data_IF_620694543437
#
_entry.id   IF_620694543437
#
_cell.length_a   1.000
_cell.length_b   1.000
_cell.length_c   1.000
_cell.angle_alpha   90.00
_cell.angle_beta   90.00
_cell.angle_gamma   90.00
#
_symmetry.space_group_name_H-M   'P 1'
#
loop_
_entity.id
_entity.type
_entity.pdbx_description
1 polymer ?
#
# COMPACT_ATOMS: atom_id res chain seq x y z
N UNK A 1 17.71 20.80 -4.53
CA UNK A 1 16.70 21.64 -4.41
C UNK A 1 15.24 20.92 -4.67
N UNK A 2 14.65 20.55 -3.78
CA UNK A 2 13.19 19.76 -3.70
C UNK A 2 12.10 21.72 -3.95
N UNK A 3 11.17 21.02 -4.89
CA UNK A 3 10.24 21.53 -5.80
C UNK A 3 9.63 21.06 -6.24
N UNK A 4 7.83 21.80 -6.30
CA UNK A 4 7.06 20.86 -6.77
C UNK A 4 7.13 21.00 -8.14
N UNK A 5 6.36 20.25 -8.56
CA UNK A 5 6.10 19.47 -9.76
C UNK A 5 5.12 20.26 -10.80
N UNK A 6 5.77 20.81 -11.49
CA UNK A 6 4.92 22.05 -12.40
C UNK A 6 5.89 21.70 -14.05
N UNK A 7 6.64 20.89 -14.14
CA UNK A 7 7.30 20.60 -15.69
C UNK A 7 7.25 19.37 -15.89
N UNK A 8 7.69 19.14 -17.24
CA UNK A 8 7.89 17.77 -17.72
C UNK A 8 9.20 17.00 -17.10
N UNK A 9 10.02 18.09 -16.25
CA UNK A 9 11.59 17.78 -16.54
C UNK A 9 11.23 17.39 -14.56
N UNK A 10 10.67 17.96 -13.93
CA UNK A 10 10.51 17.48 -12.60
C UNK A 10 9.84 16.28 -12.62
N UNK A 11 8.45 16.08 -13.36
CA UNK A 11 7.96 14.67 -13.51
C UNK A 11 8.77 13.71 -13.75
N UNK A 12 9.56 13.68 -14.39
CA UNK A 12 10.69 12.94 -15.39
C UNK A 12 11.42 12.23 -14.39
N UNK A 13 12.33 13.49 -13.55
CA UNK A 13 12.62 13.17 -11.83
C UNK A 13 12.43 12.12 -10.86
N UNK A 14 10.85 12.83 -10.78
CA UNK A 14 9.57 11.99 -9.70
C UNK A 14 9.91 10.19 -10.04
N UNK A 15 9.31 10.11 -11.67
CA UNK A 15 9.53 9.09 -11.76
C UNK A 15 10.74 7.86 -11.78
N UNK A 16 11.63 8.75 -12.23
CA UNK A 16 13.09 8.01 -11.78
C UNK A 16 12.89 8.21 -10.75
N UNK A 17 13.15 8.90 -9.60
CA UNK A 17 13.57 8.64 -8.70
C UNK A 17 12.80 7.29 -7.63
N UNK A 18 11.54 6.97 -8.09
CA UNK A 18 10.53 6.05 -7.62
C UNK A 18 11.08 4.58 -8.32
N UNK A 19 11.44 4.85 -9.68
CA UNK A 19 11.90 3.96 -10.29
C UNK A 19 12.42 2.33 -9.73
N UNK A 20 12.01 1.27 -9.55
CA UNK A 20 12.22 -0.35 -9.16
C UNK A 20 12.11 -0.15 -7.69
N UNK A 21 12.08 0.76 -6.98
CA UNK A 21 11.76 0.88 -5.32
C UNK A 21 10.20 0.43 -4.70
N UNK A 22 10.42 -0.69 -4.28
CA UNK A 22 9.42 -1.41 -3.81
C UNK A 22 8.56 -0.56 -3.11
N UNK A 23 6.97 -0.64 -3.14
CA UNK A 23 5.99 -0.25 -2.53
C UNK A 23 5.82 1.35 -3.77
N UNK A 24 7.30 2.64 -3.46
CA UNK A 24 7.28 3.55 -3.92
C UNK A 24 7.10 3.27 -5.16
N UNK A 25 7.24 2.46 -6.07
CA UNK A 25 7.11 2.36 -8.09
C UNK A 25 5.62 1.71 -8.51
N UNK A 26 4.96 1.78 -7.63
CA UNK A 26 3.44 1.11 -8.03
C UNK A 26 2.85 2.56 -7.49
N UNK A 27 2.77 3.12 -6.02
CA UNK A 27 2.35 3.48 -5.10
C UNK A 27 1.84 5.50 -5.80
N UNK A 28 3.25 6.01 -5.66
CA UNK A 28 3.71 7.62 -6.20
C UNK A 28 3.57 8.12 -7.21
N UNK A 29 4.11 7.21 -8.53
CA UNK A 29 3.89 7.13 -9.71
C UNK A 29 2.26 7.73 -10.31
N UNK A 30 1.24 6.47 -9.76
CA UNK A 30 -0.22 6.36 -9.68
C UNK A 30 -0.70 7.29 -8.98
N UNK A 31 -0.52 8.01 -7.99
CA UNK A 31 -1.30 9.01 -6.81
C UNK A 31 -0.73 10.46 -7.78
N UNK A 32 0.68 10.36 -8.44
CA UNK A 32 0.83 11.90 -9.33
C UNK A 32 0.26 11.97 -10.27
N UNK A 33 -0.28 10.31 -10.95
CA UNK A 33 -1.52 10.45 -12.22
C UNK A 33 -2.58 10.84 -12.04
N UNK A 34 -3.53 10.04 -10.65
CA UNK A 34 -4.41 10.39 -10.33
C UNK A 34 -4.99 11.74 -9.55
N UNK A 35 -4.10 12.32 -8.56
CA UNK A 35 -4.20 13.14 -8.14
C UNK A 35 -3.13 15.00 -8.80
N UNK A 36 -2.61 14.98 -9.43
CA UNK A 36 -1.46 15.77 -9.26
C UNK A 36 -1.76 16.69 -10.14
N UNK A 37 -2.73 16.89 -10.85
CA UNK A 37 -4.31 18.20 -11.27
C UNK A 37 -4.87 18.75 -10.19
N UNK A 38 -6.01 18.05 -9.75
CA UNK A 38 -6.57 18.33 -8.69
C UNK A 38 -5.97 18.71 -7.46
N UNK A 39 -4.44 18.16 -7.12
CA UNK A 39 -3.81 18.83 -5.49
C UNK A 39 -2.31 18.67 -5.94
N UNK A 40 -2.09 20.11 -6.56
CA UNK A 40 -0.67 20.83 -7.26
C UNK A 40 0.15 20.68 -6.09
N UNK A 41 -0.52 21.22 -5.15
CA UNK A 41 0.64 21.22 -4.04
C UNK A 41 1.07 20.28 -3.39
N UNK A 42 0.72 18.79 -3.81
CA UNK A 42 0.83 17.71 -2.92
C UNK A 42 2.34 16.80 -3.42
N UNK A 43 2.61 16.96 -4.36
CA UNK A 43 3.83 16.26 -4.86
C UNK A 43 4.91 16.97 -5.66
N UNK A 44 6.32 16.67 -5.02
CA UNK A 44 7.73 17.29 -5.26
C UNK A 44 8.53 16.56 -5.49
N UNK A 45 9.69 17.00 -6.45
CA UNK A 45 10.89 16.32 -6.72
C UNK A 45 12.41 16.80 -6.86
N UNK A 46 13.19 16.69 -5.73
CA UNK A 46 14.39 16.62 -5.74
C UNK A 46 15.27 16.09 -7.42
N UNK A 47 16.83 16.05 -7.31
CA UNK A 47 17.44 15.47 -8.51
C UNK A 47 17.17 14.01 -8.27
N UNK A 48 17.24 13.57 -6.99
CA UNK A 48 17.18 12.27 -6.71
C UNK A 48 16.05 11.78 -5.76
N UNK A 49 14.57 12.78 -5.63
CA UNK A 49 14.08 12.91 -4.56
C UNK A 49 12.57 12.71 -5.39
N UNK A 50 11.65 11.64 -5.24
CA UNK A 50 9.99 11.97 -4.94
C UNK A 50 9.65 12.10 -3.69
N UNK A 51 8.59 13.06 -3.97
CA UNK A 51 7.79 13.53 -2.40
C UNK A 51 6.40 13.26 -2.81
N UNK A 52 5.36 12.50 -2.29
CA UNK A 52 3.80 12.65 -1.70
C UNK A 52 3.53 13.19 -0.29
N UNK A 53 3.42 14.23 -0.47
CA UNK A 53 2.69 15.34 0.71
C UNK A 53 1.53 15.13 1.05
N UNK A 54 0.88 13.70 1.37
CA UNK A 54 -0.12 13.68 2.14
C UNK A 54 -1.00 14.21 2.93
N UNK A 55 -1.76 15.71 3.13
CA UNK A 55 -1.89 16.20 5.40
C UNK A 55 -0.54 16.30 5.64
N UNK A 56 -0.41 15.50 6.76
CA UNK A 56 0.35 15.48 7.78
C UNK A 56 1.89 14.33 7.58
N UNK A 57 1.84 13.91 6.57
CA UNK A 57 2.19 12.54 6.22
C UNK A 57 2.86 12.44 4.75
N UNK A 58 4.34 12.39 4.54
CA UNK A 58 5.06 12.28 3.59
C UNK A 58 5.65 11.01 3.37
N UNK A 59 5.32 10.84 2.11
CA UNK A 59 5.88 9.57 1.31
C UNK A 59 7.16 9.99 0.32
N UNK A 60 8.26 9.40 0.29
CA UNK A 60 10.16 9.74 0.00
C UNK A 60 10.52 8.16 -0.59
N UNK A 61 10.40 8.51 -2.02
CA UNK A 61 11.10 7.64 -2.32
C UNK A 61 12.82 8.34 -3.34
N UNK A 62 14.08 7.61 -2.76
CA UNK A 62 14.93 8.24 -3.66
C UNK A 62 16.13 8.54 -2.11
N UNK A 63 16.87 9.63 -3.14
CA UNK A 63 17.77 10.15 -1.90
C UNK A 63 17.89 11.81 -1.91
N UNK A 64 17.77 12.28 -0.56
CA UNK A 64 17.78 13.68 -0.18
C UNK A 64 18.95 13.77 1.21
N UNK A 65 19.46 15.11 1.25
CA UNK A 65 20.14 15.88 2.13
C UNK A 65 19.28 15.30 2.84
N UNK A 66 19.65 15.03 4.17
CA UNK A 66 18.98 14.91 5.36
C UNK A 66 18.36 16.33 6.08
N UNK A 67 19.12 17.51 5.81
CA UNK A 67 19.24 19.04 6.91
C UNK A 67 17.97 19.18 5.49
N UNK A 68 17.77 19.75 4.25
CA UNK A 68 17.29 19.70 3.25
C UNK A 68 15.81 19.37 3.25
N UNK A 69 15.96 17.84 3.50
CA UNK A 69 14.27 17.25 4.11
C UNK A 69 13.88 17.76 4.86
N UNK A 70 14.27 17.68 6.53
CA UNK A 70 13.73 18.13 7.31
C UNK A 70 13.20 19.54 7.28
N UNK A 71 14.33 20.45 6.58
CA UNK A 71 13.68 21.67 6.36
C UNK A 71 12.42 21.77 5.74
N UNK A 72 12.61 21.20 4.30
CA UNK A 72 11.31 20.85 3.45
C UNK A 72 10.16 20.37 4.25
N UNK A 73 10.34 19.39 5.19
CA UNK A 73 9.06 18.64 5.52
C UNK A 73 8.56 19.37 6.54
N UNK A 74 9.15 20.21 7.17
CA UNK A 74 8.68 21.36 8.67
C UNK A 74 7.67 22.07 7.92
N UNK A 75 8.54 22.84 6.42
CA UNK A 75 7.89 23.95 5.84
C UNK A 75 6.70 23.40 5.18
N UNK A 76 6.58 22.15 5.06
CA UNK A 76 5.11 21.42 4.21
C UNK A 76 4.22 21.58 5.39
N UNK A 77 4.53 21.72 7.09
CA UNK A 77 3.56 21.20 7.63
C UNK A 77 3.44 19.58 8.02
N UNK A 78 4.39 18.58 7.63
CA UNK A 78 4.37 17.36 7.92
C UNK A 78 4.96 16.69 9.28
N UNK A 79 4.38 15.95 9.76
CA UNK A 79 4.68 15.58 11.26
C UNK A 79 5.23 14.24 10.87
N UNK A 80 4.84 13.72 9.76
CA UNK A 80 5.79 12.04 9.67
C UNK A 80 6.25 11.82 8.02
N UNK A 81 7.29 11.22 7.90
CA UNK A 81 7.70 10.48 6.45
C UNK A 81 7.92 9.15 6.99
N UNK A 82 7.53 8.51 5.84
CA UNK A 82 7.98 7.43 5.15
C UNK A 82 8.99 7.19 4.01
N UNK A 83 9.64 5.99 4.36
CA UNK A 83 11.11 6.18 3.43
C UNK A 83 12.27 5.17 3.92
N UNK A 84 12.78 4.62 2.57
CA UNK A 84 13.38 3.53 3.17
C UNK A 84 15.03 4.02 3.24
N UNK A 85 15.28 3.77 4.55
CA UNK A 85 16.76 4.08 5.00
C UNK A 85 17.82 3.49 4.51
N UNK A 86 17.53 2.40 3.20
CA UNK A 86 19.06 1.82 3.09
C UNK A 86 18.90 3.25 1.40
N UNK A 87 18.58 3.67 1.35
CA UNK A 87 17.88 4.24 0.23
C UNK A 87 18.14 5.96 0.56
N UNK A 88 17.60 6.09 1.78
CA UNK A 88 17.02 7.77 1.76
C UNK A 88 17.45 8.06 3.41
N UNK A 89 18.30 9.09 3.60
CA UNK A 89 18.73 9.30 5.06
C UNK A 89 17.85 9.94 5.90
N UNK A 90 17.23 9.46 6.69
CA UNK A 90 16.54 9.71 7.74
C UNK A 90 16.76 11.88 8.07
N UNK A 91 15.47 12.46 8.09
CA UNK A 91 15.69 13.66 7.90
C UNK A 91 16.29 14.24 9.63
N UNK A 92 17.05 14.78 9.13
CA UNK A 92 17.57 15.55 10.13
C UNK A 92 16.83 16.25 11.97
N UNK A 93 17.22 15.48 12.92
CA UNK A 93 16.20 16.17 14.15
C UNK A 93 14.64 14.80 14.43
N UNK A 94 14.76 14.00 13.36
CA UNK A 94 13.43 13.25 13.35
C UNK A 94 13.72 12.36 13.65
N UNK A 95 12.26 11.30 14.58
CA UNK A 95 12.88 10.28 15.48
C UNK A 95 12.25 8.99 14.64
N UNK A 96 12.48 8.07 14.51
CA UNK A 96 12.27 7.10 14.03
C UNK A 96 11.00 6.46 15.09
N UNK A 97 9.95 6.41 15.01
CA UNK A 97 8.52 6.13 15.30
C UNK A 97 8.19 4.52 15.03
N UNK A 98 8.67 3.79 13.72
CA UNK A 98 8.38 2.53 13.45
C UNK A 98 8.62 2.35 12.35
N UNK A 99 9.62 0.70 11.94
CA UNK A 99 9.88 0.03 11.15
C UNK A 99 8.65 -0.74 10.58
N UNK A 100 8.67 -0.85 8.99
CA UNK A 100 7.58 -2.37 8.59
C UNK A 100 8.43 -2.96 7.61
N UNK A 101 8.42 -3.96 7.62
CA UNK A 101 8.79 -5.38 6.54
C UNK A 101 8.22 -4.60 5.33
N UNK A 102 8.50 -5.07 4.13
CA UNK A 102 7.80 -4.96 2.93
C UNK A 102 7.83 -6.61 2.61
N UNK A 103 6.95 -7.35 2.35
CA UNK A 103 6.75 -8.39 1.83
C UNK A 103 5.88 -8.84 0.60
N UNK A 104 6.10 -9.34 -0.26
CA UNK A 104 6.12 -10.17 -1.49
C UNK A 104 6.27 -11.27 -1.66
N UNK A 105 6.37 -11.98 -3.08
CA UNK A 105 6.92 -12.52 -3.83
C UNK A 105 7.81 -12.49 -4.84
N UNK A 106 8.59 -13.36 -5.05
CA UNK A 106 9.58 -13.02 -6.66
C UNK A 106 8.89 -12.84 -7.56
N UNK A 107 9.69 -12.36 -8.30
CA UNK A 107 8.89 -12.21 -9.88
C UNK A 107 8.58 -13.86 -10.45
N UNK A 108 7.31 -13.82 -11.28
CA UNK A 108 6.93 -15.67 -11.14
C UNK A 108 6.38 -15.83 -10.15
N UNK A 109 6.68 -16.10 -8.98
CA UNK A 109 6.70 -16.89 -8.13
C UNK A 109 4.81 -17.04 -7.94
N UNK A 110 4.40 -18.19 -7.20
CA UNK A 110 3.03 -18.45 -7.04
C UNK A 110 3.22 -19.03 -5.53
N UNK A 111 2.58 -18.94 -4.61
CA UNK A 111 2.29 -19.61 -3.18
C UNK A 111 1.26 -20.45 -3.01
N UNK A 112 1.42 -21.69 -2.58
CA UNK A 112 0.61 -22.90 -2.32
C UNK A 112 -0.10 -22.32 -1.43
N UNK A 113 -1.99 -22.65 -1.80
CA UNK A 113 -2.62 -22.73 -0.61
C UNK A 113 -2.40 -23.10 0.67
N UNK A 114 -2.92 -21.92 1.38
CA UNK A 114 -2.81 -22.81 2.67
C UNK A 114 -3.40 -23.73 3.64
N UNK A 115 -3.09 -24.79 4.15
CA UNK A 115 -3.60 -26.32 4.26
C UNK A 115 -4.44 -26.20 5.11
N UNK A 116 -6.06 -26.27 4.60
CA UNK A 116 -7.07 -26.32 5.55
C UNK A 116 -7.85 -27.34 6.18
N UNK A 117 -8.09 -27.11 7.29
CA UNK A 117 -8.92 -28.94 8.46
C UNK A 117 -10.17 -28.63 7.33
N UNK A 118 -10.71 -30.06 7.12
CA UNK A 118 -12.15 -30.61 7.06
C UNK A 118 -13.03 -29.01 7.36
N UNK A 119 -13.20 -28.88 8.44
CA UNK A 119 -14.12 -27.57 8.95
C UNK A 119 -13.55 -26.25 8.55
N UNK A 120 -12.43 -25.93 7.94
CA UNK A 120 -11.94 -25.13 7.87
C UNK A 120 -12.48 -24.69 5.79
N UNK A 121 -12.25 -25.71 5.43
CA UNK A 121 -12.83 -26.59 4.16
C UNK A 121 -14.42 -26.21 3.58
N UNK A 122 -15.07 -26.77 4.71
CA UNK A 122 -16.90 -26.43 4.42
C UNK A 122 -17.51 -25.00 4.74
N UNK A 123 -16.31 -24.54 6.04
CA UNK A 123 -16.71 -23.23 5.62
C UNK A 123 -16.28 -22.13 4.87
N UNK A 124 -14.90 -22.08 4.07
CA UNK A 124 -14.64 -21.73 2.76
C UNK A 124 -16.00 -21.62 2.05
N UNK A 125 -15.82 -22.78 1.63
CA UNK A 125 -17.51 -23.36 0.59
C UNK A 125 -18.58 -23.11 0.70
N UNK A 126 -19.00 -22.69 1.88
CA UNK A 126 -19.81 -21.41 2.38
C UNK A 126 -20.11 -20.16 1.62
N UNK A 127 -18.50 -19.55 1.64
CA UNK A 127 -18.56 -18.19 1.42
C UNK A 127 -18.69 -17.89 -0.05
N UNK A 128 -19.21 -17.02 -0.73
CA UNK A 128 -19.63 -16.60 -1.99
C UNK A 128 -17.98 -15.69 -2.32
N UNK A 129 -16.83 -15.75 -3.15
CA UNK A 129 -15.98 -15.10 -3.45
C UNK A 129 -16.91 -13.56 -4.85
N UNK A 130 -16.40 -12.73 -4.57
CA UNK A 130 -16.45 -11.40 -5.00
C UNK A 130 -15.81 -10.84 -5.35
N UNK A 131 -15.22 -11.05 -6.97
CA UNK A 131 -13.75 -10.23 -7.47
C UNK A 131 -13.62 -9.09 -7.41
N UNK A 132 -15.13 -8.27 -7.86
CA UNK A 132 -15.02 -6.84 -8.25
C UNK A 132 -16.54 -6.34 -7.31
N UNK A 133 -16.61 -6.14 -6.20
CA UNK A 133 -17.34 -6.27 -4.89
C UNK A 133 -17.25 -4.52 -5.05
N UNK A 134 -18.52 -4.15 -4.68
CA UNK A 134 -19.17 -2.15 -4.80
C UNK A 134 -18.37 -1.63 -3.68
N UNK A 135 -17.58 -0.68 -4.23
CA UNK A 135 -16.67 0.23 -3.69
C UNK A 135 -17.34 0.83 -2.07
N UNK A 136 -18.79 1.12 -2.16
CA UNK A 136 -19.22 1.43 -1.12
C UNK A 136 -19.17 0.67 0.10
N UNK A 137 -19.71 -0.68 0.24
CA UNK A 137 -19.39 -1.99 1.13
C UNK A 137 -18.23 -2.08 1.53
N UNK A 138 -17.44 -2.17 0.72
CA UNK A 138 -15.46 -2.51 1.21
C UNK A 138 -15.19 -1.09 2.25
N UNK A 139 -15.70 -0.16 1.86
CA UNK A 139 -15.20 0.79 2.41
C UNK A 139 -15.54 0.97 3.76
N UNK A 140 -17.07 0.87 4.01
CA UNK A 140 -17.70 0.13 5.22
C UNK A 140 -17.06 -0.57 6.32
N UNK A 141 -16.37 -1.67 5.76
CA UNK A 141 -16.10 -3.04 6.44
C UNK A 141 -14.53 -2.21 6.75
N UNK A 142 -13.94 -1.11 5.92
CA UNK A 142 -12.78 -1.30 6.38
C UNK A 142 -12.28 -0.25 7.01
N UNK A 143 -13.35 0.66 7.08
CA UNK A 143 -13.23 2.05 8.41
C UNK A 143 -14.76 2.17 8.59
N UNK A 144 -15.43 1.49 9.63
CA UNK A 144 -16.61 1.18 10.10
C UNK A 144 -17.11 2.70 11.36
N UNK A 145 -15.97 2.68 11.53
CA UNK A 145 -16.03 4.16 12.85
C UNK A 145 -15.07 4.88 12.44
N UNK A 146 -14.82 5.34 11.21
CA UNK A 146 -14.36 6.54 10.61
C UNK A 146 -14.63 7.21 9.20
N UNK A 147 -15.51 7.69 9.36
CA UNK A 147 -16.58 8.34 8.46
C UNK A 147 -15.75 9.03 6.98
N UNK A 148 -14.94 10.22 7.41
CA UNK A 148 -14.14 10.94 6.76
C UNK A 148 -12.80 10.34 5.94
N UNK A 149 -12.31 8.85 6.95
CA UNK A 149 -11.58 8.28 6.00
C UNK A 149 -12.38 7.38 4.89
N UNK A 150 -13.49 6.77 5.02
CA UNK A 150 -14.28 6.02 4.59
C UNK A 150 -14.59 6.45 3.26
N UNK A 151 -15.01 8.04 3.48
CA UNK A 151 -15.16 8.70 1.98
C UNK A 151 -13.87 8.99 1.35
N UNK A 152 -13.11 8.99 1.93
CA UNK A 152 -11.64 9.87 0.78
C UNK A 152 -10.91 7.96 0.53
N UNK A 153 -11.29 6.77 1.26
CA UNK A 153 -10.95 5.92 0.58
C UNK A 153 -12.20 5.50 -0.50
N UNK A 154 -13.59 5.71 -0.41
CA UNK A 154 -14.12 5.39 -1.15
C UNK A 154 -14.20 6.12 -2.36
N UNK A 155 -13.70 7.23 -2.69
CA UNK A 155 -13.44 8.25 -3.39
C UNK A 155 -12.13 7.93 -4.47
N UNK A 156 -11.33 7.35 -3.74
CA UNK A 156 -9.60 7.20 -4.07
C UNK A 156 -9.88 5.79 -5.22
N UNK A 157 -10.99 4.49 -3.99
CA UNK A 157 -10.88 3.31 -4.93
C UNK A 157 -11.52 3.34 -6.25
N UNK A 158 -13.13 4.21 -6.32
CA UNK A 158 -13.87 4.39 -7.18
C UNK A 158 -12.78 4.97 -8.70
N UNK A 159 -12.02 6.10 -8.24
CA UNK A 159 -11.55 6.26 -9.15
C UNK A 159 -10.09 5.44 -9.70
N UNK A 160 -9.42 4.31 -8.54
CA UNK A 160 -8.63 3.38 -9.20
C UNK A 160 -8.72 2.84 -9.96
N UNK A 161 -10.10 1.84 -9.79
CA UNK A 161 -11.35 0.88 -10.02
C UNK A 161 -11.58 1.52 -11.73
N UNK A 162 -12.00 2.20 -11.72
CA UNK A 162 -12.06 3.25 -13.41
C UNK A 162 -11.28 3.15 -14.27
N UNK A 163 -10.01 3.23 -13.87
CA UNK A 163 -8.76 3.00 -14.42
C UNK A 163 -7.85 1.84 -14.81
N UNK A 164 -8.72 0.87 -13.86
CA UNK A 164 -7.65 -0.79 -13.84
C UNK A 164 -6.93 -0.86 -13.33
N UNK A 165 -6.47 0.25 -12.30
CA UNK A 165 -5.35 0.60 -11.54
C UNK A 165 -5.62 -0.59 -9.39
N UNK A 166 -6.70 -0.37 -9.78
CA UNK A 166 -7.13 -1.50 -8.13
C UNK A 166 -7.87 -2.71 -8.14
N UNK A 167 -7.42 -3.49 -7.90
CA UNK A 167 -8.64 -4.84 -7.98
C UNK A 167 -8.86 -4.96 -5.93
N UNK A 168 -10.19 -5.69 -6.22
CA UNK A 168 -10.47 -5.77 -4.64
C UNK A 168 -11.24 -6.82 -5.09
N UNK A 169 -11.08 -8.09 -4.05
CA UNK A 169 -11.83 -9.24 -3.56
C UNK A 169 -12.64 -9.04 -2.11
N UNK A 170 -13.75 -9.64 -2.28
CA UNK A 170 -14.64 -10.07 -0.76
C UNK A 170 -15.18 -11.27 -1.20
N UNK A 171 -15.27 -12.30 0.13
CA UNK A 171 -16.02 -12.80 0.78
C UNK A 171 -17.39 -12.38 1.06
N UNK A 172 -18.26 -13.25 1.02
CA UNK A 172 -19.90 -12.77 1.62
C UNK A 172 -20.00 -14.09 2.29
N UNK A 173 -20.85 -13.89 3.20
CA UNK A 173 -22.23 -14.80 3.78
C UNK A 173 -23.01 -14.05 4.26
N UNK A 174 -24.45 -14.60 3.40
CA UNK A 174 -25.42 -14.28 3.97
C UNK A 174 -25.87 -12.61 2.96
N UNK A 175 -25.12 -12.52 2.03
CA UNK A 175 -25.14 -11.37 1.49
C UNK A 175 -24.15 -10.04 2.03
N UNK A 176 -23.67 -10.13 3.29
CA UNK A 176 -22.50 -9.49 4.04
C UNK A 176 -21.47 -9.51 3.96
N UNK A 177 -20.24 -8.89 3.50
CA UNK A 177 -18.68 -9.13 3.47
C UNK A 177 -18.36 -9.19 4.87
N UNK A 178 -17.70 -10.45 4.65
CA UNK A 178 -17.44 -10.72 5.79
C UNK A 178 -15.35 -11.08 5.68
N UNK A 179 -15.16 -10.91 4.77
CA UNK A 179 -13.55 -10.86 4.22
C UNK A 179 -13.05 -9.97 3.22
N UNK A 180 -12.29 -9.14 3.10
CA UNK A 180 -11.96 -8.22 1.99
C UNK A 180 -10.22 -8.32 2.22
N UNK A 181 -9.76 -8.41 0.99
CA UNK A 181 -8.31 -7.96 0.37
C UNK A 181 -8.22 -7.46 -0.84
N UNK A 182 -7.37 -6.41 -0.88
CA UNK A 182 -7.25 -5.56 -2.21
C UNK A 182 -5.47 -5.48 -2.39
N UNK A 183 -5.55 -5.12 -3.95
CA UNK A 183 -4.33 -4.49 -4.43
C UNK A 183 -4.78 -2.88 -5.00
N UNK A 184 -4.37 -1.68 -4.13
CA UNK A 184 -4.47 -0.52 -4.05
C UNK A 184 -3.68 0.74 -4.96
N UNK A 185 -2.48 -0.12 -5.39
CA UNK A 185 -2.06 0.92 -6.56
C UNK A 185 -1.59 -0.84 -7.44
N UNK A 186 -1.87 -0.81 -8.71
CA UNK A 186 -1.04 -1.56 -9.76
C UNK A 186 -0.82 -0.66 -11.09
N UNK A 187 0.80 -0.63 -10.95
CA UNK A 187 1.82 0.25 -11.84
C UNK A 187 3.25 -0.28 -11.68
N UNK A 188 3.75 -0.08 -12.83
CA UNK A 188 5.42 -0.35 -13.39
C UNK A 188 5.60 -1.74 -12.73
N UNK A 189 4.57 -2.97 -13.06
CA UNK A 189 4.78 -4.02 -12.86
C UNK A 189 4.32 -4.97 -11.24
N UNK A 190 4.57 -3.80 -10.49
CA UNK A 190 4.12 -3.56 -9.17
C UNK A 190 2.67 -3.76 -8.65
N UNK A 191 2.08 -4.47 -7.51
CA UNK A 191 1.05 -4.83 -7.16
C UNK A 191 0.89 -4.51 -5.22
N UNK A 192 0.49 -3.17 -5.37
CA UNK A 192 0.83 -2.69 -3.97
C UNK A 192 -0.24 -3.00 -2.91
N UNK A 193 -0.27 -4.30 -2.21
CA UNK A 193 -1.28 -4.92 -1.66
C UNK A 193 -1.72 -4.46 -0.12
N UNK A 194 -2.92 -4.09 0.17
CA UNK A 194 -3.22 -3.09 1.43
C UNK A 194 -4.70 -3.76 2.13
N UNK A 195 -4.80 -3.21 3.14
CA UNK A 195 -6.61 -3.25 3.72
C UNK A 195 -7.05 -4.55 3.93
N UNK A 196 -6.29 -5.51 4.00
CA UNK A 196 -6.71 -6.88 4.43
C UNK A 196 -7.67 -7.13 5.70
N UNK A 197 -9.00 -7.36 5.99
CA UNK A 197 -9.61 -7.55 6.86
C UNK A 197 -10.53 -8.81 6.73
N UNK A 198 -10.57 -9.61 7.85
CA UNK A 198 -11.54 -10.30 8.17
C UNK A 198 -12.52 -9.86 9.13
N UNK A 199 -14.03 -10.49 9.24
CA UNK A 199 -14.57 -10.52 10.79
C UNK A 199 -14.42 -10.93 11.84
N UNK A 200 -14.49 -10.49 12.73
CA UNK A 200 -13.66 -11.31 13.90
C UNK A 200 -14.39 -12.57 14.32
N UNK A 201 -15.22 -13.01 14.13
CA UNK A 201 -15.94 -14.07 14.36
C UNK A 201 -15.68 -15.08 13.17
N UNK A 202 -14.81 -14.94 12.40
CA UNK A 202 -14.20 -15.47 11.41
C UNK A 202 -12.88 -15.43 11.68
N UNK A 203 -12.02 -14.92 12.58
CA UNK A 203 -10.74 -14.82 12.79
C UNK A 203 -10.05 -16.06 13.10
N UNK A 204 -8.81 -16.51 13.03
CA UNK A 204 -8.42 -18.49 12.94
C UNK A 204 -8.38 -19.21 12.13
N UNK A 205 -9.74 -19.09 11.30
CA UNK A 205 -9.71 -19.86 10.21
C UNK A 205 -9.11 -20.14 8.72
N UNK A 206 -8.21 -19.39 9.18
CA UNK A 206 -7.43 -19.44 7.60
C UNK A 206 -8.18 -18.51 6.35
N UNK A 207 -9.23 -18.19 6.28
CA UNK A 207 -9.67 -17.75 5.74
C UNK A 207 -9.17 -16.58 4.76
N UNK A 208 -9.00 -15.71 5.66
CA UNK A 208 -8.26 -14.32 5.44
C UNK A 208 -6.71 -14.52 4.59
N UNK A 209 -6.18 -15.75 5.12
CA UNK A 209 -4.78 -16.21 4.53
C UNK A 209 -4.77 -16.45 3.46
N UNK A 210 -5.86 -17.61 3.14
CA UNK A 210 -5.81 -17.87 1.69
C UNK A 210 -6.47 -17.23 0.65
N UNK A 211 -7.59 -15.98 1.25
CA UNK A 211 -8.27 -14.78 -0.19
C UNK A 211 -6.71 -14.37 0.09
N UNK A 212 -5.99 -14.11 0.66
CA UNK A 212 -4.69 -13.13 0.83
C UNK A 212 -3.54 -13.72 -0.46
N UNK A 213 -3.05 -15.40 -0.17
CA UNK A 213 -2.58 -15.69 -1.02
C UNK A 213 -3.22 -15.99 -2.39
N UNK A 214 -4.63 -16.57 -2.86
CA UNK A 214 -5.20 -16.12 -3.86
C UNK A 214 -5.11 -15.51 -4.55
N UNK A 215 -5.03 -13.97 -3.93
CA UNK A 215 -5.15 -12.47 -4.61
C UNK A 215 -3.89 -12.47 -5.35
N UNK A 216 -2.49 -12.75 -4.49
CA UNK A 216 -1.17 -12.74 -5.08
C UNK A 216 -1.00 -13.40 -6.05
N UNK A 217 -1.62 -14.92 -6.09
CA UNK A 217 -1.29 -15.72 -7.49
C UNK A 217 -1.53 -15.21 -8.37
N UNK A 218 -3.15 -14.32 -8.27
CA UNK A 218 -3.83 -14.18 -9.41
C UNK A 218 -3.17 -12.88 -9.76
N UNK A 219 -2.56 -11.70 -9.18
CA UNK A 219 -1.78 -10.64 -9.59
C UNK A 219 -0.32 -11.01 -10.10
N UNK A 220 0.26 -12.19 -9.28
CA UNK A 220 1.34 -12.68 -10.21
C UNK A 220 1.25 -13.44 -11.64
N UNK A 221 0.20 -13.92 -11.86
CA UNK A 221 -0.29 -14.59 -13.39
C UNK A 221 -0.59 -13.57 -14.26
N UNK A 222 -1.20 -12.12 -13.45
CA UNK A 222 -1.49 -10.70 -14.27
C UNK A 222 -0.09 -10.25 -14.82
N UNK A 223 0.89 -10.54 -13.95
CA UNK A 223 2.54 -9.94 -14.53
C UNK A 223 2.98 -8.83 -13.19
N UNK A 224 1.83 -8.81 -12.39
CA UNK A 224 2.45 -7.96 -11.36
C UNK A 224 3.07 -8.75 -10.31
N UNK A 225 4.26 -7.94 -9.90
CA UNK A 225 4.91 -8.52 -8.47
C UNK A 225 3.89 -7.88 -7.31
N UNK A 226 3.43 -8.72 -6.10
CA UNK A 226 2.62 -8.27 -5.36
C UNK A 226 3.54 -7.99 -3.95
N UNK A 227 3.32 -6.60 -3.91
CA UNK A 227 4.30 -6.17 -2.53
C UNK A 227 3.25 -5.51 -1.32
N UNK A 228 3.49 -5.46 0.15
CA UNK A 228 2.83 -5.00 1.04
C UNK A 228 3.30 -4.68 2.04
N UNK A 229 3.40 -3.95 2.67
CA UNK A 229 3.85 -3.08 4.25
C UNK A 229 3.07 -4.31 5.77
N UNK A 230 4.11 -4.54 6.20
CA UNK A 230 3.79 -5.32 7.28
C UNK A 230 4.60 -5.21 8.48
N UNK A 231 3.36 -4.65 9.42
CA UNK A 231 3.91 -4.46 10.91
C UNK A 231 4.73 -5.91 11.62
N UNK A 232 5.54 -5.61 12.35
CA UNK A 232 6.08 -6.20 13.32
C UNK A 232 5.35 -7.42 14.14
N UNK A 233 4.68 -7.19 14.49
CA UNK A 233 3.32 -8.02 15.22
C UNK A 233 3.16 -9.35 13.75
N UNK A 234 3.06 -8.87 12.91
CA UNK A 234 2.35 -10.15 11.74
C UNK A 234 3.52 -10.98 10.59
N UNK A 235 4.57 -10.32 10.62
CA UNK A 235 5.40 -11.04 10.29
C UNK A 235 5.31 -12.39 10.17
N UNK A 236 5.45 -12.91 11.18
CA UNK A 236 5.07 -14.11 11.47
C UNK A 236 3.99 -14.88 10.63
N UNK A 237 3.10 -14.42 10.68
CA UNK A 237 1.62 -14.93 9.61
C UNK A 237 1.86 -15.27 8.14
N UNK A 238 2.76 -13.88 7.78
CA UNK A 238 3.01 -13.56 6.56
C UNK A 238 3.53 -14.45 5.90
N UNK A 239 4.84 -15.03 7.09
CA UNK A 239 6.29 -15.97 6.46
C UNK A 239 5.45 -17.12 6.38
N UNK A 240 4.42 -17.61 7.36
CA UNK A 240 3.84 -19.05 7.29
C UNK A 240 3.11 -18.77 5.93
N UNK A 241 2.33 -17.93 5.39
CA UNK A 241 1.98 -17.64 4.45
C UNK A 241 3.04 -18.10 2.76
N UNK A 242 3.66 -18.18 2.69
CA UNK A 242 5.35 -18.22 2.54
C UNK A 242 5.66 -17.14 1.92
N UNK A 243 5.25 -15.79 1.68
CA UNK A 243 5.16 -14.53 1.73
C UNK A 243 7.10 -14.27 2.15
N UNK A 244 8.15 -13.87 1.50
CA UNK A 244 9.31 -13.26 1.54
C UNK A 244 9.31 -11.74 1.98
N UNK A 245 10.10 -11.62 2.71
CA UNK A 245 10.59 -9.83 3.77
C UNK A 245 12.12 -9.36 2.24
N UNK A 246 11.35 -8.83 1.61
CA UNK A 246 12.05 -7.92 0.50
C UNK A 246 13.01 -6.34 1.19
N UNK A 247 12.53 -6.14 1.86
CA UNK A 247 13.15 -5.23 2.67
C UNK A 247 12.66 -4.53 3.45
N UNK A 248 12.25 -3.00 3.77
CA UNK A 248 12.02 -2.62 4.99
C UNK A 248 11.84 -0.92 4.75
N UNK A 249 10.46 -0.32 5.44
CA UNK A 249 10.35 1.24 5.30
C UNK A 249 10.35 1.53 6.60
N UNK A 250 11.12 2.81 6.74
CA UNK A 250 10.82 3.39 8.25
C UNK A 250 10.06 5.08 8.18
N UNK A 251 9.31 4.62 9.63
CA UNK A 251 8.28 5.93 9.50
C UNK A 251 9.24 6.77 10.59
N UNK A 252 9.28 8.23 10.28
CA UNK A 252 10.27 9.00 11.36
C UNK A 252 9.27 10.27 11.11
N UNK A 253 9.67 10.25 12.54
CA UNK A 253 8.14 11.98 13.05
C UNK A 253 8.74 12.65 13.90
N UNK A 254 8.41 14.20 13.26
CA UNK A 254 8.83 15.07 14.42
C UNK A 254 7.79 15.26 15.62
N UNK A 255 8.50 15.54 16.46
CA UNK A 255 7.84 15.69 18.01
C UNK A 255 7.53 17.31 18.25
N UNK A 256 7.93 18.48 17.23
CA UNK A 256 7.80 19.77 17.74
C UNK A 256 6.59 19.97 17.25
#
# INVERSE_FOLDING_TARGET
MIAQIKNKTQKQRFYAACKGKLCFDAMLPLALQLLGKSQPGRFFAGPTLALDVGGRTAWAAGHANPDELASFLNFCGCRAVILDEAVCPPPTGWTRARTQTIFGLAAGEQLPLPAQTEKQRVLWDSLTRDEDPASGPVAEVLFPDRPARREDFYSELCTKRSRGKAWVWALNQNGKIVCTVGAYALGNGQAYMACGQTEEALRGQKIGGRLIVEMANALAAAGHRPVFLCSPERVHFYTQLGFHPLGALARYENNE
#
